data_IF_457531203856
#
_entry.id   IF_457531203856
#
_cell.length_a   1.000
_cell.length_b   1.000
_cell.length_c   1.000
_cell.angle_alpha   90.00
_cell.angle_beta   90.00
_cell.angle_gamma   90.00
#
_symmetry.space_group_name_H-M   'P 1'
#
loop_
_entity.id
_entity.type
_entity.pdbx_description
1 polymer ?
#
# COMPACT_ATOMS: atom_id res chain seq x y z
N UNK A 1 33.39 14.57 5.16
CA UNK A 1 33.45 13.60 6.88
C UNK A 1 34.57 14.18 7.98
N UNK A 2 35.58 15.11 7.54
CA UNK A 2 35.64 16.35 8.98
C UNK A 2 34.53 17.08 9.64
N UNK A 3 33.92 17.49 8.82
CA UNK A 3 32.72 18.28 9.43
C UNK A 3 32.12 17.41 10.22
N UNK A 4 31.24 16.22 9.83
CA UNK A 4 30.57 15.41 10.93
C UNK A 4 31.43 15.13 11.84
N UNK A 5 33.00 14.40 11.42
CA UNK A 5 33.74 14.05 12.73
C UNK A 5 33.78 14.83 13.93
N UNK A 6 33.30 16.05 13.48
CA UNK A 6 33.70 17.15 14.74
C UNK A 6 32.91 17.25 15.53
N UNK A 7 31.66 17.62 14.59
CA UNK A 7 30.27 17.51 15.09
C UNK A 7 30.00 16.19 15.80
N UNK A 8 30.48 15.41 15.45
CA UNK A 8 29.78 14.00 16.60
C UNK A 8 31.03 13.97 17.53
N UNK A 9 32.10 14.69 17.47
CA UNK A 9 32.65 14.73 18.87
C UNK A 9 32.58 15.86 19.73
N UNK A 10 32.05 16.72 19.36
CA UNK A 10 31.78 18.04 20.03
C UNK A 10 29.98 17.13 21.07
N UNK A 11 29.29 16.76 20.09
CA UNK A 11 28.09 15.83 20.72
C UNK A 11 28.32 14.94 21.96
N UNK A 12 29.61 14.23 21.89
CA UNK A 12 29.39 13.42 22.59
C UNK A 12 30.46 14.07 23.74
N UNK A 13 30.95 14.74 24.13
CA UNK A 13 31.67 15.70 24.72
C UNK A 13 31.15 16.39 25.48
N UNK A 14 29.32 16.63 24.89
CA UNK A 14 28.43 17.46 25.59
C UNK A 14 27.47 16.57 26.44
N UNK A 15 27.38 15.10 25.30
CA UNK A 15 26.27 14.21 26.13
C UNK A 15 27.14 12.63 26.02
N UNK A 16 28.06 12.12 27.06
CA UNK A 16 29.13 10.97 27.02
C UNK A 16 27.91 9.89 26.16
N UNK A 17 26.49 10.07 26.81
CA UNK A 17 25.88 8.28 26.26
C UNK A 17 25.74 8.27 24.88
N UNK A 18 25.55 9.59 24.34
CA UNK A 18 25.36 9.51 22.63
C UNK A 18 27.01 8.90 22.30
N UNK A 19 28.19 8.61 22.42
CA UNK A 19 29.47 8.06 22.34
C UNK A 19 29.51 6.79 22.36
N UNK A 20 28.62 6.05 21.52
CA UNK A 20 28.18 5.12 21.11
C UNK A 20 29.37 4.29 19.85
N UNK A 21 29.93 5.07 19.23
CA UNK A 21 30.64 5.13 17.98
C UNK A 21 31.73 6.12 18.10
N UNK A 22 32.83 5.53 17.77
CA UNK A 22 33.95 6.78 17.23
C UNK A 22 34.11 8.13 16.22
N UNK A 23 33.23 7.05 15.21
CA UNK A 23 32.64 7.70 14.16
C UNK A 23 31.46 8.29 13.63
N UNK A 24 30.99 9.08 13.26
CA UNK A 24 29.02 9.31 13.17
C UNK A 24 28.91 8.50 11.90
N UNK A 25 29.89 8.37 10.85
CA UNK A 25 29.52 7.54 9.63
C UNK A 25 29.00 6.00 9.86
N UNK A 26 29.74 5.37 11.45
CA UNK A 26 29.28 4.27 11.82
C UNK A 26 28.19 3.82 12.40
N UNK A 27 27.49 4.66 12.81
CA UNK A 27 26.17 5.25 13.69
C UNK A 27 25.09 4.29 12.83
N UNK A 28 25.25 4.33 11.66
CA UNK A 28 23.67 3.57 10.73
C UNK A 28 24.04 1.59 11.07
N UNK A 29 25.75 1.55 10.79
CA UNK A 29 25.85 -0.44 11.13
C UNK A 29 25.84 -0.64 12.43
N UNK A 30 25.84 0.40 13.50
CA UNK A 30 25.54 -0.06 15.01
C UNK A 30 24.37 0.24 14.98
N UNK A 31 23.44 0.96 14.51
CA UNK A 31 21.67 1.25 15.08
C UNK A 31 21.59 -0.09 14.36
N UNK A 32 22.00 -0.76 13.14
CA UNK A 32 21.00 -2.22 12.91
C UNK A 32 21.53 -3.29 13.74
N UNK A 33 22.68 -3.34 14.42
CA UNK A 33 23.06 -4.07 15.36
C UNK A 33 22.72 -4.23 16.77
N UNK A 34 22.75 -2.72 17.07
CA UNK A 34 21.85 -2.23 18.78
C UNK A 34 21.04 -2.82 19.10
N UNK A 35 20.75 -2.63 20.50
CA UNK A 35 19.36 -3.55 20.92
C UNK A 35 18.51 -2.28 20.59
N UNK A 36 16.86 -2.51 20.64
CA UNK A 36 15.94 -1.50 20.13
C UNK A 36 15.76 -0.46 22.08
N UNK A 37 16.08 -0.82 22.69
CA UNK A 37 16.51 0.14 23.87
C UNK A 37 17.57 1.15 23.98
N UNK A 38 18.58 0.47 23.48
CA UNK A 38 20.03 1.16 23.45
C UNK A 38 19.93 2.29 21.89
N UNK A 39 19.72 1.80 20.88
CA UNK A 39 18.63 2.68 19.53
C UNK A 39 17.96 3.88 19.47
N UNK A 40 16.85 3.27 20.72
CA UNK A 40 15.93 4.16 21.17
C UNK A 40 16.64 5.63 22.20
N UNK A 41 17.62 5.63 22.83
CA UNK A 41 17.72 6.31 23.75
C UNK A 41 18.85 7.19 23.05
N UNK A 42 20.21 6.74 21.85
CA UNK A 42 20.59 7.54 21.39
C UNK A 42 19.78 8.11 20.47
N UNK A 43 18.63 7.29 19.44
CA UNK A 43 17.81 8.46 18.50
C UNK A 43 16.37 9.29 19.65
N UNK A 44 16.71 9.58 21.04
CA UNK A 44 16.25 10.59 21.65
C UNK A 44 16.82 11.55 22.07
N UNK A 45 18.58 11.23 22.03
CA UNK A 45 19.28 12.53 22.42
C UNK A 45 19.28 13.02 20.78
N UNK A 46 19.47 12.65 20.02
CA UNK A 46 19.81 13.28 18.97
C UNK A 46 18.36 14.13 18.59
N UNK A 47 17.23 13.32 18.98
CA UNK A 47 16.22 14.01 18.84
C UNK A 47 15.81 15.48 19.47
N UNK A 48 16.29 15.37 20.86
CA UNK A 48 16.30 16.82 21.37
C UNK A 48 17.15 17.83 20.96
N UNK A 49 18.38 17.55 20.39
CA UNK A 49 19.55 18.43 19.84
C UNK A 49 18.83 19.03 18.64
N UNK A 50 17.74 18.72 17.82
CA UNK A 50 16.86 19.34 16.74
C UNK A 50 16.63 20.74 17.06
N UNK A 51 15.96 20.93 18.60
CA UNK A 51 15.85 21.87 18.95
C UNK A 51 16.47 23.32 18.89
N UNK A 52 17.82 23.08 18.62
CA UNK A 52 19.35 24.17 18.46
C UNK A 52 20.61 23.80 17.30
N UNK A 53 20.30 22.75 16.84
CA UNK A 53 21.30 22.11 16.07
C UNK A 53 20.42 21.17 14.54
N UNK A 54 20.97 22.44 13.39
CA UNK A 54 20.48 21.54 12.36
C UNK A 54 21.03 20.45 11.87
N UNK A 55 22.74 20.32 11.87
CA UNK A 55 23.26 18.97 11.71
C UNK A 55 22.42 17.50 12.51
N UNK A 56 21.78 17.71 13.84
CA UNK A 56 21.06 17.25 14.39
C UNK A 56 19.84 16.45 13.29
N UNK A 57 18.96 17.30 13.12
CA UNK A 57 18.16 17.09 11.50
C UNK A 57 18.07 16.04 10.68
N UNK A 58 19.52 16.83 9.97
CA UNK A 58 20.57 16.08 8.99
C UNK A 58 21.16 14.48 9.16
N UNK A 59 21.11 14.15 10.50
CA UNK A 59 21.49 13.09 10.72
C UNK A 59 20.26 12.54 10.87
N UNK A 60 19.27 12.90 11.91
CA UNK A 60 17.98 12.07 12.33
C UNK A 60 17.44 11.64 10.84
N UNK A 61 17.14 12.67 9.62
CA UNK A 61 16.91 11.84 8.66
C UNK A 61 17.56 11.07 8.12
N UNK A 62 18.61 11.15 8.07
CA UNK A 62 19.98 10.01 7.26
C UNK A 62 19.68 8.54 8.12
N UNK A 63 19.52 8.58 9.19
CA UNK A 63 19.25 7.06 10.01
C UNK A 63 18.12 6.65 10.05
N UNK A 64 16.86 7.17 9.32
CA UNK A 64 15.89 7.32 8.99
C UNK A 64 15.21 7.12 7.74
N UNK A 65 16.34 7.10 6.76
CA UNK A 65 15.71 7.23 5.00
C UNK A 65 15.61 5.51 5.34
N UNK A 66 16.19 4.40 5.46
CA UNK A 66 15.52 3.18 5.06
C UNK A 66 13.92 2.82 5.86
N UNK A 67 13.48 3.33 6.82
CA UNK A 67 12.33 3.45 7.21
C UNK A 67 11.33 4.22 6.30
N UNK A 68 11.64 5.41 6.07
CA UNK A 68 10.62 6.25 4.64
C UNK A 68 10.87 5.68 3.53
N UNK A 69 11.83 5.15 2.89
CA UNK A 69 11.79 4.45 1.50
C UNK A 69 10.91 3.30 1.96
N UNK A 70 10.78 2.25 3.01
CA UNK A 70 9.65 1.64 2.74
C UNK A 70 8.16 2.29 2.70
N UNK A 71 8.18 3.24 3.46
CA UNK A 71 6.71 4.03 3.34
C UNK A 71 6.47 4.23 1.76
N UNK A 72 7.41 4.92 1.28
CA UNK A 72 7.07 5.32 -0.02
C UNK A 72 7.10 4.14 -1.25
N UNK A 73 7.47 2.65 -0.98
CA UNK A 73 7.35 1.92 -2.01
C UNK A 73 5.67 1.18 -1.06
N UNK A 74 5.29 1.47 -0.05
CA UNK A 74 4.13 0.97 0.52
C UNK A 74 3.05 2.21 -0.49
N UNK A 75 3.03 3.12 -0.77
CA UNK A 75 2.62 4.58 -1.23
C UNK A 75 2.59 4.51 -2.40
N UNK A 76 4.00 3.81 -3.45
CA UNK A 76 4.20 4.16 -4.60
C UNK A 76 2.75 4.17 -5.48
N UNK A 77 1.59 3.45 -5.61
CA UNK A 77 0.50 3.37 -6.52
C UNK A 77 0.09 4.72 -5.97
N UNK A 78 0.18 5.61 -5.19
CA UNK A 78 -1.02 6.50 -4.65
C UNK A 78 -0.35 8.09 -5.57
N UNK A 79 0.94 8.13 -5.92
CA UNK A 79 1.13 9.14 -6.68
C UNK A 79 2.82 9.53 -7.29
N UNK A 80 3.03 9.91 -8.30
CA UNK A 80 3.91 9.51 -9.39
C UNK A 80 4.91 10.30 -8.37
N UNK A 81 5.38 11.07 -7.58
CA UNK A 81 5.99 12.05 -7.17
C UNK A 81 6.23 11.38 -5.19
N UNK A 82 5.88 10.50 -5.08
CA UNK A 82 5.34 9.83 -3.80
C UNK A 82 6.95 9.77 -3.06
N UNK A 83 8.36 9.99 -3.37
CA UNK A 83 9.89 9.83 -2.98
C UNK A 83 9.68 11.14 -2.48
N UNK A 84 9.67 12.38 -3.39
CA UNK A 84 9.40 13.62 -3.04
C UNK A 84 8.31 14.30 -1.49
N UNK A 85 7.67 13.74 -1.63
CA UNK A 85 6.27 13.96 -0.70
C UNK A 85 6.78 13.03 0.71
N UNK A 86 7.57 11.81 0.59
CA UNK A 86 7.71 11.22 1.94
C UNK A 86 9.08 12.27 2.22
N UNK A 87 10.30 12.12 1.45
CA UNK A 87 11.01 12.90 1.57
C UNK A 87 11.34 14.24 2.40
N UNK A 88 10.20 15.48 1.88
CA UNK A 88 9.87 16.71 2.66
C UNK A 88 9.03 16.19 3.40
N UNK A 89 8.25 15.80 4.04
CA UNK A 89 7.77 15.32 5.43
C UNK A 89 8.63 15.17 6.22
N UNK A 90 8.90 13.93 5.76
CA UNK A 90 10.40 13.22 6.94
C UNK A 90 11.34 14.61 7.61
N UNK A 91 11.60 15.22 6.96
CA UNK A 91 12.40 16.41 7.10
C UNK A 91 11.62 17.31 7.99
N UNK A 92 10.55 17.77 7.78
CA UNK A 92 9.77 18.54 8.96
C UNK A 92 9.40 17.50 9.77
N UNK A 93 9.02 16.25 10.22
CA UNK A 93 8.78 15.85 11.09
C UNK A 93 10.36 15.41 11.99
N UNK A 94 11.14 15.29 10.85
CA UNK A 94 12.73 15.03 11.87
C UNK A 94 13.27 16.85 12.58
N UNK A 95 12.63 17.71 12.01
CA UNK A 95 12.90 19.41 12.61
C UNK A 95 12.07 19.46 14.00
N UNK A 96 10.60 18.80 13.68
CA UNK A 96 9.90 19.13 15.07
C UNK A 96 10.52 18.02 15.76
N UNK A 97 11.49 17.18 15.59
CA UNK A 97 11.86 15.74 16.81
C UNK A 97 12.04 16.18 18.49
N UNK A 98 12.41 17.58 18.29
CA UNK A 98 12.44 17.89 19.91
C UNK A 98 11.39 18.27 20.50
N UNK A 99 10.22 18.18 20.23
CA UNK A 99 8.90 18.57 20.71
C UNK A 99 8.09 16.77 20.87
N UNK A 100 9.17 16.03 20.34
CA UNK A 100 8.42 14.40 21.03
C UNK A 100 8.87 13.95 21.95
N UNK A 101 7.42 13.61 22.91
CA UNK A 101 7.67 12.85 24.47
C UNK A 101 8.60 11.72 24.36
N UNK A 102 9.85 11.31 25.29
CA UNK A 102 10.35 10.01 25.25
C UNK A 102 10.14 8.90 24.76
N UNK A 103 11.08 8.38 23.80
CA UNK A 103 10.56 6.91 23.28
C UNK A 103 9.94 7.13 22.65
N UNK A 104 10.38 5.94 21.45
CA UNK A 104 10.08 5.24 20.41
C UNK A 104 10.03 6.34 19.05
N UNK A 105 11.18 7.56 19.31
CA UNK A 105 11.30 8.20 18.55
C UNK A 105 11.75 8.22 16.91
N UNK A 106 11.61 7.17 16.75
CA UNK A 106 12.03 6.51 14.76
C UNK A 106 10.83 6.16 14.09
N UNK A 107 9.94 5.63 15.47
CA UNK A 107 8.46 5.59 15.27
C UNK A 107 7.49 6.32 15.20
N UNK A 108 7.69 7.00 16.14
CA UNK A 108 6.87 8.54 15.87
C UNK A 108 7.01 9.27 14.63
N UNK A 109 8.36 9.64 14.29
CA UNK A 109 8.88 10.72 13.22
C UNK A 109 7.94 9.53 11.86
N UNK A 110 8.56 8.53 11.92
CA UNK A 110 7.85 7.42 10.63
C UNK A 110 6.53 7.45 10.60
N UNK A 111 5.81 7.54 11.45
CA UNK A 111 4.39 6.78 12.11
C UNK A 111 3.59 8.80 11.64
N UNK A 112 4.28 9.79 12.10
CA UNK A 112 3.52 11.43 11.55
C UNK A 112 4.19 11.14 10.11
N UNK A 113 5.36 11.17 9.59
CA UNK A 113 5.35 10.79 8.15
C UNK A 113 4.73 10.62 7.83
N UNK A 114 3.91 9.33 7.66
CA UNK A 114 2.92 8.05 6.87
C UNK A 114 1.69 8.80 6.65
N UNK A 115 1.92 9.43 8.14
CA UNK A 115 -0.11 9.96 8.47
C UNK A 115 -0.04 11.59 7.85
N UNK A 116 0.93 12.24 7.65
CA UNK A 116 0.86 13.37 6.72
C UNK A 116 0.49 13.24 5.37
N UNK A 117 1.93 12.60 4.82
CA UNK A 117 2.04 11.98 3.63
C UNK A 117 0.52 11.50 3.08
N UNK A 118 0.19 10.52 4.14
CA UNK A 118 -1.60 10.16 3.53
C UNK A 118 -2.52 10.64 3.43
N UNK A 119 -2.38 11.86 4.38
CA UNK A 119 -3.48 13.21 4.54
C UNK A 119 -3.44 13.91 3.27
N UNK A 120 -2.23 14.31 2.75
CA UNK A 120 -1.97 14.92 1.76
C UNK A 120 -2.60 14.52 0.60
N UNK A 121 -2.77 13.32 0.42
CA UNK A 121 -3.24 11.99 -0.71
C UNK A 121 -4.97 11.88 -0.70
N UNK A 122 -5.08 12.58 0.82
CA UNK A 122 -6.66 12.16 0.84
C UNK A 122 -7.04 10.71 1.45
N UNK A 123 -6.13 10.29 2.14
CA UNK A 123 -6.46 8.87 2.50
C UNK A 123 -6.30 9.09 4.63
N UNK A 124 -7.13 8.38 4.94
CA UNK A 124 -7.15 8.03 6.32
C UNK A 124 -7.79 8.67 7.33
N UNK A 125 -7.94 8.60 8.27
CA UNK A 125 -8.86 9.50 9.23
C UNK A 125 -8.05 10.87 9.61
N UNK A 126 -7.50 11.29 9.38
CA UNK A 126 -6.53 12.59 9.50
C UNK A 126 -6.59 13.46 8.04
N UNK A 127 -6.45 12.78 6.96
CA UNK A 127 -7.42 13.27 6.07
C UNK A 127 -9.28 13.97 6.08
N UNK A 128 -10.19 13.20 6.69
CA UNK A 128 -11.06 13.30 7.38
C UNK A 128 -11.32 14.08 8.54
N UNK A 129 -10.44 14.41 9.53
CA UNK A 129 -10.76 15.21 10.29
C UNK A 129 -10.06 16.59 10.22
N UNK A 130 -9.09 16.67 9.30
CA UNK A 130 -8.49 18.12 8.80
C UNK A 130 -9.25 18.70 7.70
N UNK A 131 -10.24 18.42 7.04
CA UNK A 131 -10.98 18.78 6.60
C UNK A 131 -12.15 18.06 6.18
N UNK A 132 -13.38 18.44 6.58
CA UNK A 132 -14.37 17.42 6.12
C UNK A 132 -14.91 17.56 5.13
N UNK A 133 -15.19 19.21 4.45
CA UNK A 133 -15.53 18.76 3.31
C UNK A 133 -14.46 18.76 1.85
N UNK A 134 -13.04 18.73 2.30
CA UNK A 134 -12.27 17.79 1.32
C UNK A 134 -12.44 16.60 1.51
N UNK A 135 -12.79 15.95 2.68
CA UNK A 135 -12.90 14.25 2.80
C UNK A 135 -14.34 13.89 2.14
N UNK A 136 -15.32 14.70 1.63
CA UNK A 136 -16.56 14.82 1.24
C UNK A 136 -16.15 15.34 0.05
N UNK A 137 -15.79 15.78 -0.45
CA UNK A 137 -15.01 16.76 -1.56
C UNK A 137 -14.48 16.10 -3.07
N UNK A 138 -15.52 15.24 -3.87
CA UNK A 138 -14.59 14.91 -5.30
C UNK A 138 -13.76 15.76 -5.97
N UNK A 139 -12.94 15.58 -5.85
CA UNK A 139 -11.73 16.32 -6.88
C UNK A 139 -12.16 16.40 -7.96
N UNK A 140 -12.61 17.70 -9.07
CA UNK A 140 -13.42 17.74 -10.06
C UNK A 140 -11.70 17.97 -10.49
N UNK A 141 -10.70 17.58 -11.49
CA UNK A 141 -9.19 18.02 -11.54
C UNK A 141 -9.53 18.66 -13.00
N UNK A 142 -9.54 19.34 -13.60
CA UNK A 142 -9.81 20.35 -15.13
C UNK A 142 -8.32 20.07 -15.91
N UNK A 143 -8.04 18.64 -16.31
CA UNK A 143 -6.72 18.11 -16.71
C UNK A 143 -6.75 18.23 -18.09
N UNK A 144 -6.20 18.53 -19.29
CA UNK A 144 -6.49 18.60 -20.51
C UNK A 144 -6.09 17.50 -21.04
N UNK A 145 -5.33 16.63 -20.17
CA UNK A 145 -4.22 15.29 -20.90
C UNK A 145 -5.23 13.81 -20.38
N UNK A 146 -6.37 13.94 -19.73
CA UNK A 146 -7.18 12.75 -19.38
C UNK A 146 -7.63 12.63 -20.99
N UNK A 147 -7.49 11.44 -21.22
CA UNK A 147 -8.38 10.89 -22.66
C UNK A 147 -9.86 10.92 -22.35
N UNK A 148 -10.44 11.86 -22.90
CA UNK A 148 -11.69 12.02 -22.89
C UNK A 148 -12.31 10.73 -22.20
N UNK A 149 -13.29 10.82 -21.29
CA UNK A 149 -13.81 9.83 -20.99
C UNK A 149 -14.60 10.05 -21.93
N UNK A 150 -15.00 8.60 -23.23
CA UNK A 150 -15.67 9.10 -24.43
C UNK A 150 -17.67 9.32 -24.26
N UNK A 151 -17.27 10.27 -24.40
CA UNK A 151 -18.39 11.16 -24.62
C UNK A 151 -20.37 9.66 -24.56
N UNK A 152 -20.55 9.99 -23.29
CA UNK A 152 -21.65 9.05 -23.31
C UNK A 152 -22.56 8.97 -25.00
N UNK A 153 -22.27 8.63 -25.56
CA UNK A 153 -23.00 8.23 -26.58
C UNK A 153 -23.59 6.91 -25.83
N UNK A 154 -24.55 6.86 -25.49
CA UNK A 154 -25.80 6.42 -25.54
C UNK A 154 -25.81 4.83 -25.26
N UNK A 155 -24.97 3.97 -25.22
CA UNK A 155 -25.06 2.57 -24.48
C UNK A 155 -24.62 2.04 -23.49
N UNK A 156 -24.69 2.46 -22.23
CA UNK A 156 -24.48 1.68 -20.94
C UNK A 156 -24.31 -0.02 -21.88
N UNK A 157 -25.21 -0.61 -22.41
CA UNK A 157 -25.44 -2.12 -23.03
C UNK A 157 -23.57 -2.05 -23.43
N UNK A 158 -23.37 -1.35 -24.46
CA UNK A 158 -21.91 -1.52 -25.12
C UNK A 158 -20.77 -1.58 -24.11
N UNK A 159 -20.43 -0.88 -22.97
CA UNK A 159 -19.31 -0.81 -22.12
C UNK A 159 -19.52 -2.79 -21.15
N UNK A 160 -20.67 -2.66 -20.79
CA UNK A 160 -20.87 -4.23 -20.46
C UNK A 160 -20.34 -4.66 -21.19
N UNK A 161 -20.30 -5.19 -22.28
CA UNK A 161 -20.30 -6.14 -23.13
C UNK A 161 -18.75 -6.43 -23.78
N UNK A 162 -18.45 -4.99 -23.69
CA UNK A 162 -16.84 -4.62 -24.01
C UNK A 162 -16.08 -4.96 -23.09
N UNK A 163 -16.68 -5.22 -21.67
CA UNK A 163 -15.83 -5.41 -20.72
C UNK A 163 -15.62 -6.44 -20.39
N UNK A 164 -17.04 -7.27 -20.52
CA UNK A 164 -16.90 -8.55 -20.32
C UNK A 164 -16.35 -9.62 -21.48
N UNK A 165 -16.56 -8.89 -22.55
CA UNK A 165 -15.48 -9.28 -23.84
C UNK A 165 -14.06 -9.65 -23.39
N UNK A 166 -13.33 -8.32 -23.04
CA UNK A 166 -12.65 -8.17 -22.77
C UNK A 166 -11.48 -9.26 -21.60
N UNK A 167 -12.80 -9.37 -20.39
CA UNK A 167 -12.26 -10.26 -19.94
C UNK A 167 -12.53 -12.01 -20.04
N UNK A 168 -12.65 -12.25 -20.69
CA UNK A 168 -12.82 -13.43 -21.53
C UNK A 168 -11.99 -13.87 -22.47
N UNK A 169 -11.58 -12.87 -23.08
CA UNK A 169 -10.01 -12.84 -23.95
C UNK A 169 -8.82 -12.61 -22.94
N UNK A 170 -8.98 -12.16 -21.70
CA UNK A 170 -7.82 -12.31 -21.24
C UNK A 170 -7.96 -13.48 -20.05
N UNK A 171 -9.17 -14.30 -19.73
CA UNK A 171 -8.91 -15.28 -19.15
C UNK A 171 -8.40 -16.38 -20.20
N UNK A 172 -8.68 -16.17 -21.26
CA UNK A 172 -8.12 -17.11 -22.25
C UNK A 172 -6.86 -17.27 -22.26
N UNK A 173 -6.27 -16.09 -22.33
CA UNK A 173 -4.54 -16.11 -22.22
C UNK A 173 -4.15 -16.26 -21.31
N UNK A 174 -4.46 -16.21 -20.08
CA UNK A 174 -4.07 -16.48 -18.65
C UNK A 174 -3.67 -15.50 -17.75
N UNK A 175 -4.14 -14.23 -18.79
CA UNK A 175 -4.25 -12.53 -17.86
C UNK A 175 -4.65 -12.35 -16.77
N UNK A 176 -5.61 -13.32 -16.51
CA UNK A 176 -6.31 -13.19 -15.20
C UNK A 176 -7.08 -14.26 -14.82
N UNK A 177 -7.38 -14.77 -13.65
CA UNK A 177 -7.97 -15.92 -13.68
C UNK A 177 -9.27 -15.69 -13.15
N UNK A 178 -10.64 -16.65 -13.16
CA UNK A 178 -11.79 -16.33 -12.99
C UNK A 178 -11.83 -16.14 -11.57
N UNK A 179 -11.19 -15.99 -10.87
CA UNK A 179 -11.19 -15.87 -9.43
C UNK A 179 -10.94 -14.34 -9.84
N UNK A 180 -9.75 -13.79 -9.47
CA UNK A 180 -9.19 -12.43 -9.90
C UNK A 180 -10.72 -11.59 -10.57
N UNK A 181 -11.45 -12.02 -11.41
CA UNK A 181 -12.05 -11.33 -11.92
C UNK A 181 -13.26 -10.92 -11.11
N UNK A 182 -13.79 -12.20 -10.83
CA UNK A 182 -14.67 -12.28 -9.64
C UNK A 182 -14.25 -11.22 -8.88
N UNK A 183 -13.09 -11.17 -8.17
CA UNK A 183 -12.74 -10.29 -6.95
C UNK A 183 -13.20 -8.75 -7.18
N UNK A 184 -12.07 -8.41 -8.37
CA UNK A 184 -12.17 -7.12 -8.72
C UNK A 184 -13.64 -6.75 -9.16
N UNK A 185 -14.54 -7.58 -10.04
CA UNK A 185 -16.00 -7.07 -9.67
C UNK A 185 -16.85 -7.24 -9.31
N UNK A 186 -16.45 -7.38 -7.41
CA UNK A 186 -16.84 -7.53 -6.47
C UNK A 186 -16.49 -5.99 -5.66
N UNK A 187 -14.83 -5.33 -5.74
CA UNK A 187 -14.35 -4.55 -5.53
C UNK A 187 -14.93 -3.46 -6.54
N UNK A 188 -15.31 -3.33 -7.70
CA UNK A 188 -15.93 -2.50 -8.34
C UNK A 188 -17.44 -2.48 -7.68
N UNK A 189 -17.99 -2.69 -7.95
CA UNK A 189 -19.53 -2.95 -7.19
C UNK A 189 -19.44 -2.15 -5.76
N UNK A 190 -18.76 -2.95 -4.89
CA UNK A 190 -18.37 -2.06 -3.58
C UNK A 190 -18.29 -0.46 -3.66
N UNK A 191 -17.05 -0.38 -4.87
CA UNK A 191 -16.31 0.78 -4.81
C UNK A 191 -17.71 1.86 -5.37
N UNK A 192 -18.26 1.70 -6.45
CA UNK A 192 -19.39 2.41 -6.36
C UNK A 192 -20.21 2.33 -6.08
N UNK A 193 -20.74 1.63 -4.67
CA UNK A 193 -21.71 1.68 -4.07
C UNK A 193 -21.47 3.08 -2.64
N UNK A 194 -19.70 2.65 -2.27
CA UNK A 194 -19.42 3.91 -1.82
C UNK A 194 -19.08 5.44 -2.31
N UNK A 195 -19.45 5.64 -3.77
CA UNK A 195 -18.74 6.42 -4.51
C UNK A 195 -17.65 6.77 -4.24
N UNK A 196 -16.76 6.11 -4.08
CA UNK A 196 -15.07 6.27 -3.99
C UNK A 196 -14.77 6.81 -5.32
N UNK A 197 -13.98 7.73 -5.42
CA UNK A 197 -14.09 8.26 -6.56
C UNK A 197 -12.95 7.62 -7.54
N UNK A 198 -13.22 7.26 -8.84
CA UNK A 198 -12.30 6.80 -9.90
C UNK A 198 -10.91 7.21 -10.15
N UNK A 199 -10.92 8.74 -9.35
CA UNK A 199 -9.49 9.09 -9.39
C UNK A 199 -7.82 8.60 -8.49
N UNK A 200 -8.39 7.73 -7.95
CA UNK A 200 -7.41 7.06 -6.84
C UNK A 200 -6.82 5.79 -6.96
N UNK A 201 -5.93 6.31 -7.51
CA UNK A 201 -4.42 5.21 -7.81
C UNK A 201 -5.28 3.75 -8.45
N UNK A 202 -5.43 2.75 -8.29
CA UNK A 202 -5.82 1.90 -9.12
C UNK A 202 -7.98 1.97 -9.08
N UNK A 203 -8.44 3.01 -9.18
CA UNK A 203 -9.46 3.27 -9.50
C UNK A 203 -10.39 3.21 -8.34
N UNK A 204 -9.90 3.53 -6.87
CA UNK A 204 -10.40 3.32 -5.60
C UNK A 204 -10.52 1.79 -5.06
N UNK A 205 -10.37 1.09 -5.95
CA UNK A 205 -11.03 -0.94 -6.06
C UNK A 205 -10.09 -0.79 -4.62
N UNK A 206 -8.58 -0.96 -4.44
CA UNK A 206 -7.98 -0.99 -3.51
C UNK A 206 -8.26 -0.45 -2.54
N UNK A 207 -8.94 0.33 -2.13
CA UNK A 207 -8.95 1.36 -0.61
C UNK A 207 -9.50 0.69 0.30
N UNK A 208 -8.77 1.08 1.40
CA UNK A 208 -9.36 0.11 2.98
C UNK A 208 -10.69 0.08 2.90
N UNK A 209 -11.73 1.37 2.78
CA UNK A 209 -13.30 0.91 3.04
C UNK A 209 -13.52 0.10 2.10
N UNK A 210 -13.44 0.09 0.95
CA UNK A 210 -13.75 -1.01 -0.15
C UNK A 210 -13.33 -2.46 -0.27
N UNK A 211 -11.87 -2.65 0.49
CA UNK A 211 -11.28 -3.75 0.54
C UNK A 211 -11.91 -4.40 1.99
N UNK A 212 -12.13 -3.30 3.37
CA UNK A 212 -12.39 -4.30 4.60
C UNK A 212 -13.93 -4.57 4.28
N UNK A 213 -14.97 -3.85 3.46
CA UNK A 213 -16.52 -4.44 3.26
C UNK A 213 -16.45 -5.65 2.32
N UNK A 214 -15.24 -6.28 1.36
CA UNK A 214 -15.23 -7.30 0.67
C UNK A 214 -15.02 -8.19 1.64
N UNK A 215 -13.69 -8.05 2.47
CA UNK A 215 -13.26 -8.77 3.45
C UNK A 215 -13.88 -9.53 4.49
N UNK A 216 -15.51 -9.10 4.87
CA UNK A 216 -16.30 -9.17 5.57
C UNK A 216 -17.13 -10.52 4.84
N UNK A 217 -17.18 -10.76 3.24
CA UNK A 217 -17.76 -11.92 2.02
C UNK A 217 -16.95 -12.62 1.67
N UNK A 218 -15.55 -12.49 2.11
CA UNK A 218 -14.85 -13.28 1.72
C UNK A 218 -13.49 -13.80 2.05
N UNK A 219 -13.28 -15.12 1.93
CA UNK A 219 -12.12 -15.90 3.24
C UNK A 219 -11.01 -15.24 3.31
N UNK A 220 -10.68 -14.10 2.37
CA UNK A 220 -9.41 -13.52 2.20
C UNK A 220 -8.76 -12.50 3.69
N UNK A 221 -7.89 -12.02 4.14
CA UNK A 221 -7.78 -10.75 4.90
C UNK A 221 -7.53 -9.58 3.72
N UNK A 222 -8.02 -8.29 4.53
CA UNK A 222 -8.37 -6.96 3.94
C UNK A 222 -6.42 -7.13 2.91
N UNK A 223 -5.63 -7.31 3.93
CA UNK A 223 -4.28 -7.12 3.15
C UNK A 223 -4.07 -8.09 1.64
N UNK A 224 -4.32 -9.36 1.86
CA UNK A 224 -4.39 -10.52 0.85
C UNK A 224 -5.52 -10.13 -0.43
N UNK A 225 -6.36 -9.43 -0.16
CA UNK A 225 -7.46 -8.99 -0.86
C UNK A 225 -6.54 -7.57 -1.65
N UNK A 226 -6.10 -6.85 -1.01
CA UNK A 226 -5.53 -5.95 -1.67
C UNK A 226 -4.09 -6.51 -2.51
N UNK A 227 -3.48 -7.13 -2.19
CA UNK A 227 -2.37 -7.60 -2.59
C UNK A 227 -2.52 -8.52 -4.09
N UNK A 228 -3.82 -9.06 -3.82
CA UNK A 228 -4.12 -9.78 -5.12
C UNK A 228 -4.72 -9.22 -6.05
N UNK A 229 -5.81 -7.94 -5.98
CA UNK A 229 -6.57 -7.33 -7.00
C UNK A 229 -5.15 -6.53 -7.22
N UNK A 230 -4.07 -6.05 -6.55
CA UNK A 230 -3.22 -5.62 -7.43
C UNK A 230 -2.38 -6.17 -8.65
N UNK A 231 -2.19 -7.15 -7.91
CA UNK A 231 -1.43 -8.42 -8.72
C UNK A 231 -2.36 -8.52 -10.29
N UNK A 232 -3.24 -8.69 -10.09
CA UNK A 232 -4.43 -8.94 -11.27
C UNK A 232 -4.61 -7.71 -12.13
N UNK A 233 -4.31 -6.89 -11.74
CA UNK A 233 -5.03 -5.44 -12.30
C UNK A 233 -3.08 -5.10 -13.11
N UNK A 234 -2.51 -4.96 -12.16
CA UNK A 234 -0.89 -4.95 -12.86
C UNK A 234 -0.46 -5.98 -14.32
N UNK A 235 -1.07 -7.20 -13.92
CA UNK A 235 -0.80 -8.07 -15.07
C UNK A 235 -2.01 -7.75 -15.97
N UNK A 236 -3.19 -7.58 -15.88
CA UNK A 236 -3.80 -6.76 -17.10
C UNK A 236 -3.18 -6.03 -17.64
N UNK A 237 -2.72 -4.78 -16.78
CA UNK A 237 -2.10 -3.79 -17.07
C UNK A 237 -1.05 -4.19 -18.67
N UNK A 238 -0.18 -5.14 -18.17
CA UNK A 238 0.62 -5.95 -18.44
C UNK A 238 0.30 -6.56 -20.35
N UNK A 239 -1.18 -7.25 -20.29
CA UNK A 239 -1.33 -7.95 -21.09
C UNK A 239 -2.26 -6.40 -21.87
N UNK A 240 -2.70 -5.94 -21.72
CA UNK A 240 -3.58 -4.97 -22.22
C UNK A 240 -1.93 -4.01 -23.24
N UNK A 241 -0.72 -3.74 -22.63
CA UNK A 241 0.09 -3.14 -23.18
C UNK A 241 0.80 -3.73 -24.64
N UNK A 242 0.52 -5.14 -24.56
CA UNK A 242 0.44 -5.89 -25.61
C UNK A 242 -0.57 -6.55 -26.38
N UNK A 243 -1.76 -6.56 -26.08
CA UNK A 243 -2.97 -7.34 -26.54
C UNK A 243 -3.49 -7.21 -28.00
N UNK A 244 -2.86 -6.00 -28.72
CA UNK A 244 -3.15 -5.40 -30.31
C UNK A 244 -2.22 -5.86 -31.25
N UNK A 245 -0.94 -6.36 -30.33
CA UNK A 245 -0.32 -7.44 -31.16
C UNK A 245 -0.22 -8.89 -31.62
N UNK A 246 -0.47 -9.75 -31.86
CA UNK A 246 -1.31 -10.95 -31.72
C UNK A 246 0.53 -11.79 -31.55
N UNK A 247 1.69 -11.30 -32.44
CA UNK A 247 2.89 -11.71 -32.03
C UNK A 247 3.57 -11.30 -30.88
N UNK A 248 3.64 -10.39 -29.68
CA UNK A 248 3.59 -10.54 -28.58
C UNK A 248 2.78 -10.93 -27.81
N UNK A 249 1.25 -11.22 -28.36
CA UNK A 249 0.92 -12.23 -27.21
C UNK A 249 1.00 -13.39 -26.95
N UNK A 250 1.71 -13.92 -28.10
CA UNK A 250 2.04 -15.61 -28.19
C UNK A 250 3.34 -15.36 -27.02
N UNK A 251 4.21 -14.32 -27.51
CA UNK A 251 5.57 -14.78 -26.42
C UNK A 251 4.79 -14.59 -24.77
N UNK A 252 4.23 -13.18 -24.67
CA UNK A 252 3.42 -13.05 -23.44
C UNK A 252 2.81 -14.14 -22.50
N UNK A 253 2.10 -14.73 -23.61
CA UNK A 253 1.21 -16.67 -22.67
C UNK A 253 2.38 -17.42 -22.98
N UNK A 254 3.52 -17.39 -23.18
CA UNK A 254 4.55 -18.25 -23.25
C UNK A 254 5.23 -18.17 -22.31
N UNK A 255 5.53 -16.69 -21.37
CA UNK A 255 5.78 -16.01 -19.92
C UNK A 255 4.84 -16.74 -19.07
N UNK A 256 3.73 -16.44 -19.57
CA UNK A 256 2.38 -16.41 -18.13
C UNK A 256 1.80 -17.39 -18.23
N UNK A 257 2.36 -18.63 -18.37
CA UNK A 257 1.57 -20.21 -18.61
C UNK A 257 0.38 -20.25 -17.80
N UNK A 258 0.60 -19.90 -16.13
CA UNK A 258 -0.71 -19.91 -15.68
C UNK A 258 -1.13 -19.27 -14.51
N UNK A 259 -2.05 -19.05 -14.28
CA UNK A 259 -2.64 -17.92 -12.86
C UNK A 259 -2.41 -18.79 -12.20
N UNK A 260 -2.08 -17.94 -10.66
CA UNK A 260 -1.57 -18.95 -9.75
C UNK A 260 -3.16 -19.28 -8.56
N UNK A 261 -3.55 -20.28 -8.49
CA UNK A 261 -4.27 -20.03 -7.64
C UNK A 261 -4.31 -20.62 -6.66
N UNK A 262 -5.14 -20.32 -5.19
CA UNK A 262 -5.35 -20.86 -4.07
C UNK A 262 -5.62 -21.92 -3.78
N UNK A 263 -5.38 -23.28 -2.57
CA UNK A 263 -5.45 -24.11 -2.69
C UNK A 263 -7.37 -24.59 -1.99
N UNK A 264 -7.78 -23.54 -1.41
CA UNK A 264 -9.30 -23.27 -1.47
C UNK A 264 -9.98 -23.22 -2.51
N UNK A 265 -9.09 -22.49 -4.22
CA UNK A 265 -10.00 -21.95 -5.25
C UNK A 265 -9.62 -23.46 -6.04
N UNK A 266 -8.52 -24.28 -5.76
CA UNK A 266 -8.40 -25.48 -6.52
C UNK A 266 -9.96 -26.46 -5.83
N UNK A 267 -10.19 -26.13 -4.95
CA UNK A 267 -10.80 -26.96 -4.03
C UNK A 267 -12.57 -26.55 -5.17
N UNK A 268 -12.83 -25.07 -4.98
CA UNK A 268 -13.83 -25.21 -5.70
C UNK A 268 -13.57 -25.48 -7.04
N UNK A 269 -13.13 -25.28 -7.59
CA UNK A 269 -13.10 -26.04 -8.81
C UNK A 269 -13.34 -27.43 -9.30
N UNK A 270 -12.65 -28.35 -8.31
CA UNK A 270 -13.29 -29.63 -8.34
C UNK A 270 -14.45 -29.92 -7.81
N UNK A 271 -15.50 -28.84 -6.95
CA UNK A 271 -16.57 -29.20 -5.91
C UNK A 271 -17.90 -28.91 -6.86
N UNK A 272 -17.73 -27.55 -7.79
CA UNK A 272 -18.61 -26.62 -8.20
C UNK A 272 -18.62 -26.80 -9.83
N UNK A 273 -18.84 -28.51 -10.25
CA UNK A 273 -18.78 -28.95 -11.76
C UNK A 273 -20.43 -28.88 -12.27
N UNK A 274 -21.01 -28.63 -11.64
CA UNK A 274 -22.69 -28.54 -12.32
C UNK A 274 -23.44 -27.21 -10.97
N UNK A 275 -23.26 -26.52 -10.57
CA UNK A 275 -24.12 -25.55 -9.92
C UNK A 275 -23.62 -23.78 -9.68
N UNK A 276 -24.27 -23.01 -9.71
CA UNK A 276 -24.41 -21.56 -9.93
C UNK A 276 -23.39 -21.44 -9.10
N UNK A 277 -22.48 -20.39 -9.91
CA UNK A 277 -21.47 -19.95 -9.09
C UNK A 277 -21.55 -18.79 -7.92
N UNK A 278 -22.08 -18.90 -6.71
CA UNK A 278 -22.42 -18.40 -5.90
C UNK A 278 -20.95 -18.50 -5.07
N UNK A 279 -20.20 -17.39 -5.97
CA UNK A 279 -18.83 -17.31 -4.87
C UNK A 279 -18.65 -16.06 -4.08
N UNK A 280 -17.98 -16.95 -2.61
CA UNK A 280 -18.23 -16.45 -1.75
C UNK A 280 -19.36 -15.89 -0.44
N UNK A 281 -19.79 -17.16 0.38
CA UNK A 281 -20.43 -16.98 1.18
C UNK A 281 -19.15 -17.82 2.01
N UNK A 282 -18.39 -17.27 3.35
CA UNK A 282 -18.24 -17.36 4.45
C UNK A 282 -18.42 -19.02 4.77
N UNK A 283 -20.10 -19.11 4.64
CA UNK A 283 -20.13 -20.17 5.28
C UNK A 283 -19.97 -21.92 4.98
N UNK A 284 -19.40 -21.49 3.70
CA UNK A 284 -19.30 -22.87 2.87
C UNK A 284 -17.77 -23.77 2.87
N UNK A 285 -17.05 -22.90 3.31
CA UNK A 285 -15.61 -23.62 3.46
C UNK A 285 -15.43 -24.25 4.84
N UNK A 286 -14.44 -24.96 4.51
CA UNK A 286 -13.96 -25.67 5.64
C UNK A 286 -12.60 -25.07 6.77
N UNK A 287 -12.51 -25.69 7.84
CA UNK A 287 -11.32 -24.42 8.54
C UNK A 287 -10.40 -24.82 8.12
N UNK A 288 -9.60 -25.53 7.34
CA UNK A 288 -8.34 -26.14 6.69
C UNK A 288 -8.36 -25.04 5.83
N UNK A 289 -9.35 -24.68 4.68
CA UNK A 289 -9.60 -23.71 3.81
C UNK A 289 -8.78 -22.13 3.88
N UNK A 290 -9.15 -21.73 5.18
CA UNK A 290 -8.70 -20.35 5.46
C UNK A 290 -7.34 -19.53 5.14
N UNK A 291 -7.46 -18.47 4.49
CA UNK A 291 -6.18 -17.71 4.70
C UNK A 291 -5.51 -17.58 6.30
N UNK A 292 -4.21 -17.96 6.14
CA UNK A 292 -3.43 -18.25 8.06
C UNK A 292 -3.61 -17.17 8.49
N UNK A 293 -3.66 -16.04 7.75
CA UNK A 293 -3.31 -14.54 8.91
C UNK A 293 -5.29 -14.11 9.15
N UNK A 294 -6.02 -14.96 8.46
CA UNK A 294 -7.51 -14.60 8.99
C UNK A 294 -7.97 -15.08 10.21
N UNK A 295 -8.48 -14.33 11.33
CA UNK A 295 -8.80 -14.03 12.80
C UNK A 295 -9.64 -15.37 12.54
N UNK A 296 -9.51 -16.90 13.85
CA UNK A 296 -10.33 -17.39 14.24
C UNK A 296 -11.89 -16.61 14.58
N UNK A 297 -12.03 -15.39 14.85
CA UNK A 297 -13.73 -15.37 14.74
C UNK A 297 -14.27 -15.08 13.71
N UNK A 298 -13.54 -15.54 12.70
CA UNK A 298 -14.14 -14.94 11.44
C UNK A 298 -14.30 -16.75 10.68
N UNK A 299 -13.75 -17.54 11.03
CA UNK A 299 -14.40 -18.49 10.61
C UNK A 299 -15.06 -19.38 11.26
N UNK A 300 -16.50 -19.77 10.53
CA UNK A 300 -17.08 -20.63 10.94
C UNK A 300 -16.81 -22.07 11.41
N UNK A 301 -17.18 -22.34 12.89
CA UNK A 301 -16.79 -23.25 13.80
C UNK A 301 -15.84 -23.64 14.23
N UNK A 302 -15.24 -22.56 14.69
CA UNK A 302 -14.05 -22.73 15.44
C UNK A 302 -14.41 -22.48 16.82
N UNK A 303 -16.19 -22.86 17.45
CA UNK A 303 -16.27 -23.27 18.77
C UNK A 303 -16.83 -24.64 18.90
N UNK A 304 -16.21 -25.66 18.65
CA UNK A 304 -16.15 -27.34 18.71
C UNK A 304 -14.94 -27.65 19.08
#
# INVERSE_FOLDING_TARGET
>A
MVAAHRIWTRWCAADPELAVVEDLGDLPAWTRRATASRKGAVLAKLAALTAYDEEAVTVLVWLLIPGATRIADNLRDLHPDIDRMVAGQLWLEAAQAHELDGGKVAGKILGRTRREVGADLGVGDLARRRDRVWAEATRVEYDATIGFAPEDDGSQGDAFWDLTGFMIEAMDVNAIHVFDAVLLGDLGRVAAELDVGARRGRMGLTTPAVVDVVAECVHLSSRAIRRRASAALDRLAEYVSVRDDEAKVLVWRAQHPTCQVTAAEEMHLVINEDHDAHFFRVRDLPPGAWAPDVAANRRPGAAG
#
